data_IF_878878235011
#
_entry.id   IF_878878235011
#
_cell.length_a   1.000
_cell.length_b   1.000
_cell.length_c   1.000
_cell.angle_alpha   90.00
_cell.angle_beta   90.00
_cell.angle_gamma   90.00
#
_symmetry.space_group_name_H-M   'P 1'
#
loop_
_entity.id
_entity.type
_entity.pdbx_description
1 polymer ?
#
# COMPACT_ATOMS: atom_id res chain seq x y z
N UNK A 1 2.05 -5.20 -10.51
CA UNK A 1 1.29 -3.85 -11.64
C UNK A 1 1.24 -4.65 -13.03
N UNK A 2 2.87 -4.83 -13.47
CA UNK A 2 3.51 -5.21 -14.67
C UNK A 2 2.29 -6.69 -15.54
N UNK A 3 2.10 -7.22 -14.57
CA UNK A 3 1.07 -8.69 -14.72
C UNK A 3 -0.55 -7.87 -15.23
N UNK A 4 -0.75 -6.47 -14.81
CA UNK A 4 -2.30 -5.81 -15.17
C UNK A 4 -2.04 -4.92 -16.80
N UNK A 5 -0.60 -4.25 -16.60
CA UNK A 5 -0.40 -3.78 -17.74
C UNK A 5 -0.07 -5.04 -18.99
N UNK A 6 0.49 -5.92 -18.68
CA UNK A 6 0.74 -6.62 -19.91
C UNK A 6 -0.52 -7.71 -20.02
N UNK A 7 -1.51 -7.84 -19.38
CA UNK A 7 -3.44 -7.86 -19.72
C UNK A 7 -3.94 -6.74 -20.63
N UNK A 8 -3.79 -5.75 -20.61
CA UNK A 8 -4.39 -5.01 -21.45
C UNK A 8 -5.58 -3.94 -20.57
N UNK A 9 -5.85 -2.81 -21.30
CA UNK A 9 -6.68 -2.14 -20.74
C UNK A 9 -7.82 -2.65 -20.18
N UNK A 10 -8.62 -3.61 -21.59
CA UNK A 10 -9.63 -4.02 -21.72
C UNK A 10 -9.57 -5.22 -20.34
N UNK A 11 -9.01 -5.67 -19.85
CA UNK A 11 -8.67 -6.61 -19.13
C UNK A 11 -8.41 -6.38 -17.46
N UNK A 12 -7.73 -5.57 -17.32
CA UNK A 12 -7.07 -4.87 -16.15
C UNK A 12 -6.59 -3.24 -16.05
N UNK A 13 -7.41 -3.07 -14.93
CA UNK A 13 -7.06 -1.24 -14.68
C UNK A 13 -6.12 -0.81 -13.40
N UNK A 14 -5.20 -0.32 -13.38
CA UNK A 14 -4.70 -0.17 -11.71
C UNK A 14 -5.35 1.30 -11.34
N UNK A 15 -6.13 1.37 -10.84
CA UNK A 15 -6.70 2.58 -10.11
C UNK A 15 -6.01 3.58 -9.11
N UNK A 16 -4.69 2.58 -8.36
CA UNK A 16 -3.85 3.28 -7.74
C UNK A 16 -3.19 2.51 -7.14
N UNK A 17 -1.62 3.00 -6.67
CA UNK A 17 -0.67 2.27 -5.99
C UNK A 17 -0.45 2.66 -5.43
N UNK A 18 0.39 2.61 -4.18
CA UNK A 18 1.19 3.47 -3.26
C UNK A 18 1.86 2.22 -2.48
N UNK A 19 3.35 2.60 -2.03
CA UNK A 19 4.31 1.34 -1.50
C UNK A 19 5.18 2.67 -0.56
N UNK A 20 4.97 2.72 0.49
CA UNK A 20 5.75 3.71 1.80
C UNK A 20 6.55 2.50 2.31
N UNK A 21 7.62 2.70 2.55
CA UNK A 21 8.77 2.50 3.45
C UNK A 21 9.37 2.85 4.49
N UNK A 22 9.00 2.73 5.49
CA UNK A 22 9.79 3.12 7.07
C UNK A 22 10.95 2.73 7.25
N UNK A 23 11.98 3.12 7.14
CA UNK A 23 13.38 2.11 7.47
C UNK A 23 13.84 1.34 6.58
N UNK A 24 14.63 0.53 7.33
CA UNK A 24 15.16 -0.65 6.06
C UNK A 24 14.43 -2.05 6.17
N UNK A 25 13.38 -2.05 7.05
CA UNK A 25 12.63 -3.10 7.29
C UNK A 25 11.25 -3.34 7.49
N UNK A 26 10.60 -2.20 7.41
CA UNK A 26 8.92 -2.00 7.11
C UNK A 26 8.52 -1.02 5.77
N UNK A 27 8.23 -2.23 4.82
CA UNK A 27 7.37 -1.77 3.69
C UNK A 27 6.08 -2.40 3.70
N UNK A 28 5.28 -1.10 3.57
CA UNK A 28 3.12 -1.22 3.86
C UNK A 28 3.04 -0.86 2.25
N UNK A 29 2.16 -1.42 1.56
CA UNK A 29 1.91 -0.88 0.42
C UNK A 29 0.41 -1.15 0.26
N UNK A 30 -0.65 -0.48 -0.76
CA UNK A 30 -1.80 -0.94 -1.39
C UNK A 30 -1.78 -0.99 -3.06
N UNK A 31 -2.48 -2.00 -3.47
CA UNK A 31 -2.67 -1.70 -4.95
C UNK A 31 -4.00 -1.88 -5.09
N UNK A 32 -4.89 -0.94 -5.31
CA UNK A 32 -6.10 -1.12 -5.86
C UNK A 32 -6.69 -1.21 -7.53
N UNK A 33 -6.79 -2.03 -8.09
CA UNK A 33 -7.36 -2.39 -9.96
C UNK A 33 -8.51 -3.34 -9.87
N UNK A 34 -8.98 -2.87 -10.75
CA UNK A 34 -10.06 -3.14 -11.38
C UNK A 34 -9.83 -4.15 -12.70
N UNK A 35 -10.21 -5.64 -12.49
CA UNK A 35 -10.06 -6.25 -13.47
C UNK A 35 -11.34 -7.28 -13.59
N UNK A 36 -11.33 -8.06 -15.07
CA UNK A 36 -12.33 -9.33 -15.10
C UNK A 36 -12.26 -10.40 -14.19
N UNK A 37 -13.46 -10.53 -14.04
CA UNK A 37 -13.61 -11.83 -12.49
C UNK A 37 -12.69 -12.55 -13.01
N UNK A 38 -13.01 -13.43 -13.81
CA UNK A 38 -11.95 -14.25 -14.47
C UNK A 38 -10.46 -14.57 -14.58
N UNK A 39 -9.46 -13.09 -14.67
CA UNK A 39 -8.65 -13.00 -14.99
C UNK A 39 -8.02 -12.61 -13.20
N UNK A 40 -9.10 -12.31 -12.27
CA UNK A 40 -8.84 -11.66 -11.28
C UNK A 40 -8.59 -12.71 -10.47
N UNK A 41 -9.04 -14.36 -10.41
CA UNK A 41 -8.96 -15.32 -9.79
C UNK A 41 -7.46 -15.64 -9.64
N UNK A 42 -7.57 -16.35 -11.37
CA UNK A 42 -5.82 -16.53 -11.03
C UNK A 42 -4.76 -15.43 -10.98
N UNK A 43 -4.98 -13.86 -10.84
CA UNK A 43 -4.26 -12.64 -10.70
C UNK A 43 -3.74 -13.16 -9.14
N UNK A 44 -5.19 -13.52 -8.39
CA UNK A 44 -4.92 -13.88 -6.76
C UNK A 44 -3.87 -14.35 -6.16
N UNK A 45 -4.56 -16.12 -7.07
CA UNK A 45 -3.60 -17.36 -6.49
C UNK A 45 -1.63 -16.69 -7.10
N UNK A 46 -1.44 -16.05 -8.40
CA UNK A 46 -0.18 -15.77 -8.27
C UNK A 46 0.20 -14.65 -7.47
N UNK A 47 -0.51 -13.61 -6.98
CA UNK A 47 0.14 -12.75 -6.21
C UNK A 47 0.18 -13.40 -4.57
N UNK A 48 -0.25 -14.29 -4.14
CA UNK A 48 0.08 -14.77 -2.97
C UNK A 48 1.34 -15.44 -3.24
N UNK A 49 1.36 -16.10 -4.30
CA UNK A 49 2.61 -17.10 -4.44
C UNK A 49 3.76 -16.35 -4.45
N UNK A 50 3.79 -14.66 -5.01
CA UNK A 50 5.10 -13.95 -5.14
C UNK A 50 5.27 -13.45 -4.30
N UNK A 51 3.66 -12.88 -2.95
CA UNK A 51 4.13 -12.13 -1.62
C UNK A 51 5.30 -13.07 -1.21
N UNK A 52 4.70 -14.79 -0.77
CA UNK A 52 5.34 -15.06 0.27
C UNK A 52 6.67 -15.58 -0.17
N UNK A 53 6.92 -15.44 -1.62
CA UNK A 53 8.54 -16.27 -2.19
C UNK A 53 9.39 -14.57 -1.80
N UNK A 54 8.98 -12.82 -1.81
CA UNK A 54 9.35 -12.27 -1.54
C UNK A 54 9.65 -11.58 0.13
N UNK A 55 8.98 -12.54 0.56
CA UNK A 55 8.93 -12.68 2.09
C UNK A 55 7.95 -11.66 3.07
N UNK A 56 7.08 -11.26 1.67
CA UNK A 56 6.10 -10.23 2.50
C UNK A 56 4.28 -11.19 2.63
N UNK A 57 3.73 -10.58 3.68
CA UNK A 57 2.19 -11.42 3.47
C UNK A 57 1.07 -10.46 2.95
N UNK A 58 0.16 -11.03 2.51
CA UNK A 58 -1.01 -10.29 2.28
C UNK A 58 -2.08 -10.43 3.39
N UNK A 59 -1.98 -8.67 4.05
CA UNK A 59 -2.58 -8.71 5.36
C UNK A 59 -3.99 -8.37 5.09
N UNK A 60 -4.43 -7.82 3.69
CA UNK A 60 -5.84 -7.73 3.55
C UNK A 60 -6.02 -7.90 1.95
N UNK A 61 -7.03 -8.94 1.68
CA UNK A 61 -7.06 -8.82 0.30
C UNK A 61 -8.91 -9.25 0.16
N UNK A 62 -9.43 -7.78 -0.02
CA UNK A 62 -10.94 -7.77 -0.72
C UNK A 62 -11.32 -7.59 -1.83
N UNK A 63 -12.44 -8.12 -2.19
CA UNK A 63 -12.78 -8.23 -3.28
C UNK A 63 -14.06 -7.81 -3.18
N UNK A 64 -14.18 -6.55 -4.29
CA UNK A 64 -15.82 -5.88 -4.18
C UNK A 64 -15.93 -6.55 -5.47
N UNK A 65 -17.87 -6.58 -6.25
CA UNK A 65 -17.98 -6.36 -7.13
C UNK A 65 -18.84 -5.59 -6.96
N UNK A 66 -19.26 -4.45 -7.49
CA UNK A 66 -19.89 -3.72 -7.96
C UNK A 66 -21.03 -3.73 -8.38
N UNK A 67 -22.42 -3.97 -7.90
CA UNK A 67 -23.85 -4.46 -8.52
C UNK A 67 -24.26 -3.13 -8.91
N UNK A 68 -24.28 -2.84 -10.46
CA UNK A 68 -25.11 -1.44 -11.26
C UNK A 68 -26.03 -2.11 -11.87
N UNK A 69 -26.54 -3.65 -11.92
CA UNK A 69 -28.07 -3.97 -12.35
C UNK A 69 -29.03 -3.48 -12.12
N UNK A 70 -29.74 -2.86 -11.57
CA UNK A 70 -30.95 -1.61 -11.08
C UNK A 70 -30.45 -0.51 -11.38
N UNK A 71 -29.62 -0.07 -11.20
CA UNK A 71 -28.74 1.60 -12.22
C UNK A 71 -28.94 1.32 -13.70
N UNK A 72 -28.28 0.22 -14.22
CA UNK A 72 -28.96 -0.61 -15.78
C UNK A 72 -29.79 -0.24 -16.35
N UNK A 73 -30.39 -1.29 -15.49
CA UNK A 73 -32.23 -0.94 -15.79
C UNK A 73 -32.94 0.02 -15.65
N UNK A 74 -32.87 0.84 -14.80
CA UNK A 74 -33.45 2.23 -14.43
C UNK A 74 -33.15 3.23 -15.62
N UNK A 75 -32.13 3.60 -15.85
CA UNK A 75 -31.30 3.98 -16.88
C UNK A 75 -31.31 3.85 -18.06
N UNK A 76 -31.45 2.59 -18.21
CA UNK A 76 -32.05 1.99 -19.60
C UNK A 76 -33.72 2.36 -19.90
N UNK A 77 -34.30 2.19 -19.38
CA UNK A 77 -36.03 2.46 -19.07
C UNK A 77 -36.05 3.92 -19.26
N UNK A 78 -35.41 4.82 -19.00
CA UNK A 78 -35.01 5.97 -18.51
C UNK A 78 -34.75 6.94 -20.00
N UNK A 79 -33.59 6.03 -20.85
CA UNK A 79 -32.67 6.34 -22.19
C UNK A 79 -34.21 6.37 -22.90
N UNK A 80 -34.89 4.97 -23.47
CA UNK A 80 -35.56 4.62 -23.76
C UNK A 80 -36.99 5.75 -23.80
N UNK A 81 -37.76 6.26 -22.55
CA UNK A 81 -38.23 6.37 -22.83
C UNK A 81 -38.02 8.42 -23.20
N UNK A 82 -36.90 8.38 -23.10
CA UNK A 82 -36.14 9.91 -23.29
C UNK A 82 -36.38 9.83 -25.85
N UNK A 83 -35.68 8.70 -25.63
CA UNK A 83 -36.18 8.33 -27.28
C UNK A 83 -37.40 8.52 -27.75
N UNK A 84 -38.39 8.00 -26.97
CA UNK A 84 -39.64 7.82 -27.20
C UNK A 84 -40.20 9.58 -27.48
N UNK A 85 -39.86 10.40 -26.75
CA UNK A 85 -40.22 11.90 -26.80
C UNK A 85 -39.70 12.49 -27.53
N UNK A 86 -38.34 12.25 -28.08
CA UNK A 86 -37.60 12.95 -28.98
C UNK A 86 -38.87 12.28 -30.51
N UNK A 87 -38.74 10.51 -30.72
CA UNK A 87 -39.96 10.75 -31.95
C UNK A 87 -40.75 11.18 -32.16
N UNK A 88 -41.61 11.19 -31.00
CA UNK A 88 -42.80 11.85 -30.67
C UNK A 88 -42.44 13.74 -31.09
N UNK A 89 -41.91 14.07 -30.99
CA UNK A 89 -41.79 15.27 -31.54
C UNK A 89 -41.12 15.68 -32.77
N UNK A 90 -40.41 14.93 -33.43
CA UNK A 90 -40.09 14.73 -34.86
C UNK A 90 -41.25 14.57 -35.52
N UNK A 91 -42.08 13.26 -34.65
CA UNK A 91 -43.58 13.22 -35.63
C UNK A 91 -44.48 14.11 -36.19
N UNK A 92 -44.34 15.40 -34.21
CA UNK A 92 -45.25 16.47 -34.62
C UNK A 92 -44.67 17.27 -35.50
N UNK A 93 -43.32 17.59 -35.57
CA UNK A 93 -42.98 18.68 -36.60
C UNK A 93 -43.18 18.36 -38.06
N UNK A 94 -42.98 16.52 -38.34
CA UNK A 94 -43.45 16.23 -39.42
C UNK A 94 -44.54 16.15 -40.21
N UNK A 95 -45.49 16.12 -39.63
CA UNK A 95 -47.28 16.26 -39.31
C UNK A 95 -47.62 17.78 -39.22
N UNK A 96 -47.60 18.45 -38.69
CA UNK A 96 -48.15 19.50 -38.26
C UNK A 96 -47.63 21.10 -39.06
N UNK A 97 -47.99 21.96 -39.60
CA UNK A 97 -47.80 23.02 -40.33
C UNK A 97 -47.76 24.00 -39.35
N UNK A 98 -47.13 24.13 -38.62
CA UNK A 98 -47.69 25.20 -37.11
C UNK A 98 -46.91 26.92 -37.63
N UNK A 99 -46.89 27.74 -36.58
CA UNK A 99 -46.19 28.64 -36.83
C UNK A 99 -44.70 28.87 -36.87
N UNK A 100 -43.89 29.46 -37.41
CA UNK A 100 -42.07 29.33 -37.06
C UNK A 100 -41.87 29.25 -35.88
N UNK A 101 -42.63 30.22 -34.58
CA UNK A 101 -42.07 30.33 -33.33
C UNK A 101 -42.04 28.78 -33.04
N UNK A 102 -43.44 28.33 -33.12
CA UNK A 102 -43.66 26.76 -32.29
C UNK A 102 -42.66 25.55 -33.09
N UNK A 103 -42.14 26.25 -34.38
CA UNK A 103 -40.92 25.40 -35.13
C UNK A 103 -39.77 25.37 -34.32
N UNK A 104 -39.66 26.61 -34.21
CA UNK A 104 -38.06 26.71 -33.40
C UNK A 104 -37.99 26.57 -31.94
N UNK A 105 -39.58 26.57 -31.39
CA UNK A 105 -39.49 25.85 -30.26
C UNK A 105 -39.49 24.37 -30.09
N UNK A 106 -40.01 23.59 -30.60
CA UNK A 106 -39.69 22.37 -31.18
C UNK A 106 -38.63 21.96 -31.30
N UNK A 107 -37.61 22.43 -32.21
CA UNK A 107 -35.77 22.44 -32.24
C UNK A 107 -35.32 22.59 -31.44
N UNK A 108 -35.52 23.79 -30.31
CA UNK A 108 -34.64 23.69 -29.25
C UNK A 108 -35.31 22.42 -28.26
N UNK A 109 -36.22 22.07 -27.92
CA UNK A 109 -36.64 21.41 -27.27
C UNK A 109 -35.72 19.80 -27.52
N UNK A 110 -35.96 19.62 -29.03
CA UNK A 110 -35.61 18.80 -29.80
C UNK A 110 -33.83 18.10 -29.55
N UNK A 111 -33.27 19.81 -29.60
CA UNK A 111 -31.50 19.66 -29.12
C UNK A 111 -31.48 19.61 -27.26
N UNK A 112 -32.66 19.72 -26.54
CA UNK A 112 -32.57 19.69 -25.53
C UNK A 112 -32.82 17.87 -24.76
N UNK A 113 -33.31 17.42 -25.44
CA UNK A 113 -33.43 16.19 -25.61
C UNK A 113 -32.39 15.30 -25.94
N UNK A 114 -31.89 15.63 -27.27
CA UNK A 114 -30.50 14.97 -27.78
C UNK A 114 -29.67 14.98 -26.69
N UNK A 115 -28.93 15.90 -26.33
CA UNK A 115 -28.16 15.98 -25.43
C UNK A 115 -28.73 15.20 -23.85
N UNK A 116 -29.41 15.28 -23.09
CA UNK A 116 -29.98 14.22 -22.63
C UNK A 116 -29.43 12.91 -22.85
N UNK A 117 -30.36 12.49 -24.29
CA UNK A 117 -30.03 11.31 -24.59
C UNK A 117 -28.09 10.49 -24.58
N UNK A 118 -27.36 11.68 -25.21
CA UNK A 118 -26.29 11.53 -25.30
C UNK A 118 -25.47 11.11 -24.00
N UNK A 119 -26.05 12.07 -23.00
CA UNK A 119 -25.59 12.22 -21.81
C UNK A 119 -25.94 10.53 -20.81
N UNK A 120 -26.53 10.50 -21.17
CA UNK A 120 -27.31 9.32 -20.33
C UNK A 120 -26.58 8.15 -21.19
N UNK A 121 -26.67 7.96 -22.43
CA UNK A 121 -25.65 6.55 -23.29
C UNK A 121 -24.64 6.76 -22.61
N UNK A 122 -23.95 7.94 -22.68
CA UNK A 122 -22.44 8.00 -21.97
C UNK A 122 -22.17 7.43 -21.02
N UNK A 123 -23.05 7.15 -19.93
CA UNK A 123 -23.55 7.06 -18.38
C UNK A 123 -23.65 5.34 -18.42
N UNK A 124 -24.48 5.45 -19.32
CA UNK A 124 -25.21 3.92 -19.29
C UNK A 124 -24.09 3.01 -19.46
N UNK A 125 -23.19 3.50 -20.85
CA UNK A 125 -21.84 2.44 -20.97
C UNK A 125 -20.94 2.52 -20.34
N UNK A 126 -21.11 3.33 -19.53
CA UNK A 126 -19.79 3.64 -18.43
C UNK A 126 -20.44 2.53 -17.18
N UNK A 127 -21.13 2.60 -17.19
CA UNK A 127 -21.82 1.54 -15.91
C UNK A 127 -21.70 0.19 -16.71
N UNK A 128 -21.83 -0.18 -17.46
CA UNK A 128 -21.97 -1.27 -18.22
C UNK A 128 -20.39 -1.82 -18.10
N UNK A 129 -19.60 -0.97 -18.62
CA UNK A 129 -18.35 -1.53 -18.44
C UNK A 129 -17.62 -1.30 -17.27
N UNK A 130 -18.23 -0.80 -16.17
CA UNK A 130 -17.94 -1.32 -14.68
C UNK A 130 -18.41 -2.72 -14.52
N UNK A 131 -19.29 -3.36 -14.36
CA UNK A 131 -20.51 -4.06 -13.98
C UNK A 131 -19.24 -5.53 -14.86
N UNK A 132 -18.51 -5.29 -15.83
CA UNK A 132 -18.14 -5.80 -16.57
C UNK A 132 -16.79 -6.47 -15.60
N UNK A 133 -16.49 -5.90 -14.37
CA UNK A 133 -15.35 -5.70 -14.27
C UNK A 133 -15.26 -5.78 -12.56
N UNK A 134 -14.43 -6.44 -11.48
CA UNK A 134 -14.46 -6.86 -10.34
C UNK A 134 -13.19 -5.76 -9.78
N UNK A 135 -13.58 -4.94 -8.98
CA UNK A 135 -12.21 -4.31 -7.90
C UNK A 135 -11.67 -5.35 -7.20
N UNK A 136 -10.93 -5.04 -7.08
CA UNK A 136 -9.95 -5.82 -6.19
C UNK A 136 -9.02 -4.57 -5.20
N UNK A 137 -8.82 -4.96 -4.05
CA UNK A 137 -8.17 -3.69 -3.14
C UNK A 137 -7.17 -5.08 -2.41
N UNK A 138 -5.67 -4.86 -2.28
CA UNK A 138 -4.97 -5.75 -2.52
C UNK A 138 -4.17 -4.77 -0.85
N UNK A 139 -3.89 -5.10 0.29
CA UNK A 139 -2.87 -4.42 1.01
C UNK A 139 -2.16 -5.29 1.65
N UNK A 140 -0.28 -5.05 1.69
CA UNK A 140 0.75 -5.76 1.85
C UNK A 140 1.32 -5.59 3.21
N UNK A 141 1.66 -5.55 4.15
CA UNK A 141 2.55 -5.07 4.88
C UNK A 141 3.74 -6.43 5.37
N UNK A 142 4.81 -5.94 4.98
CA UNK A 142 5.90 -6.26 5.53
C UNK A 142 5.53 -6.79 7.54
N UNK A 143 5.05 -7.31 7.62
CA UNK A 143 4.82 -7.64 9.45
C UNK A 143 6.21 -8.00 9.47
N UNK A 144 7.17 -7.43 10.68
CA UNK A 144 8.41 -7.88 11.52
C UNK A 144 7.84 -9.19 12.42
N UNK A 145 6.50 -9.18 12.64
CA UNK A 145 5.88 -10.32 13.27
C UNK A 145 6.03 -12.21 12.86
N UNK A 146 5.20 -11.75 11.65
CA UNK A 146 4.58 -13.17 11.34
C UNK A 146 5.66 -13.74 10.29
N UNK A 147 6.79 -13.34 9.89
CA UNK A 147 8.11 -13.56 9.49
C UNK A 147 8.95 -14.01 10.48
N UNK A 148 8.41 -15.14 11.22
CA UNK A 148 9.64 -15.88 11.66
C UNK A 148 10.41 -16.64 11.12
N UNK A 149 11.63 -15.67 10.80
CA UNK A 149 12.47 -16.63 10.19
C UNK A 149 13.09 -17.31 10.94
N UNK A 150 13.30 -18.13 11.32
CA UNK A 150 13.74 -19.60 12.69
C UNK A 150 15.73 -18.96 12.64
N UNK A 151 16.06 -18.10 11.56
CA UNK A 151 16.91 -17.89 12.21
C UNK A 151 17.42 -16.38 13.12
N UNK A 152 16.13 -15.65 12.85
CA UNK A 152 16.05 -14.64 13.53
C UNK A 152 16.28 -14.18 14.97
N UNK A 153 16.18 -15.03 15.95
CA UNK A 153 16.48 -15.11 17.36
C UNK A 153 17.79 -15.41 17.33
N UNK A 154 18.27 -16.35 16.52
CA UNK A 154 19.70 -16.50 16.56
C UNK A 154 20.98 -15.25 16.42
N UNK A 155 20.69 -14.74 15.48
CA UNK A 155 20.66 -13.44 14.78
C UNK A 155 21.18 -12.24 15.88
N UNK A 156 20.10 -12.16 16.50
CA UNK A 156 19.13 -10.97 17.53
C UNK A 156 20.47 -11.44 18.62
N UNK A 157 20.45 -12.56 19.09
CA UNK A 157 21.28 -13.14 20.11
C UNK A 157 22.61 -13.24 19.81
N UNK A 158 23.23 -13.37 18.86
CA UNK A 158 24.26 -13.35 18.15
C UNK A 158 24.87 -11.49 18.37
N UNK A 159 23.73 -10.84 17.30
CA UNK A 159 24.22 -9.30 17.86
C UNK A 159 23.95 -8.50 19.19
N UNK A 160 23.57 -9.18 20.22
CA UNK A 160 23.09 -8.86 21.87
C UNK A 160 24.71 -9.08 22.33
N UNK A 161 24.78 -11.15 22.01
CA UNK A 161 26.56 -11.54 22.41
C UNK A 161 27.26 -10.34 22.30
N UNK A 162 27.84 -9.94 20.77
CA UNK A 162 28.99 -9.13 20.50
C UNK A 162 28.98 -7.92 20.87
N UNK A 163 27.70 -6.94 20.89
CA UNK A 163 27.61 -5.96 21.73
C UNK A 163 27.88 -6.03 23.75
N UNK A 164 27.44 -7.08 24.45
CA UNK A 164 27.17 -7.11 25.76
C UNK A 164 29.24 -7.51 25.84
N UNK A 165 30.20 -8.50 24.59
CA UNK A 165 31.09 -9.07 24.72
C UNK A 165 32.09 -7.51 24.71
N UNK A 166 31.81 -6.69 23.86
CA UNK A 166 32.42 -5.58 23.31
C UNK A 166 32.01 -4.58 24.67
N UNK A 167 31.31 -4.74 24.91
CA UNK A 167 31.23 -3.75 26.31
C UNK A 167 31.80 -4.22 28.20
N UNK A 168 31.85 -5.37 27.82
CA UNK A 168 32.66 -6.09 29.26
C UNK A 168 34.08 -5.81 28.55
N UNK A 169 34.83 -5.78 27.35
CA UNK A 169 36.01 -5.54 26.88
C UNK A 169 36.48 -4.06 27.64
N UNK A 170 35.44 -2.89 27.11
CA UNK A 170 34.99 -1.57 27.18
C UNK A 170 35.56 -1.65 28.82
N UNK A 171 34.68 -1.78 29.75
CA UNK A 171 35.10 -2.11 31.22
C UNK A 171 36.25 -2.35 31.47
N UNK A 172 36.23 -3.55 31.39
CA UNK A 172 37.82 -4.08 31.57
C UNK A 172 38.99 -2.99 31.51
N UNK A 173 39.08 -2.54 30.25
CA UNK A 173 40.16 -1.10 30.01
C UNK A 173 39.59 -0.32 30.83
N UNK A 174 38.47 0.14 31.04
CA UNK A 174 38.07 1.49 32.28
C UNK A 174 38.70 0.91 33.47
N UNK A 175 38.32 -0.32 33.92
CA UNK A 175 39.31 -0.86 35.29
C UNK A 175 40.18 -0.84 35.31
N UNK A 176 41.25 -1.31 34.37
CA UNK A 176 42.58 -1.10 34.38
C UNK A 176 42.53 0.67 34.20
N UNK A 177 42.50 1.10 33.75
CA UNK A 177 42.46 2.87 33.50
C UNK A 177 42.52 3.66 34.78
N UNK A 178 41.66 3.47 35.56
CA UNK A 178 40.96 4.07 37.14
C UNK A 178 41.95 3.13 37.86
N UNK A 179 42.33 2.18 37.66
CA UNK A 179 43.10 0.90 39.33
C UNK A 179 44.82 1.30 39.47
N UNK A 180 45.35 1.73 37.76
CA UNK A 180 46.53 2.00 37.64
C UNK A 180 47.26 3.14 38.86
N UNK A 181 46.71 4.43 38.66
CA UNK A 181 47.32 5.27 39.87
C UNK A 181 47.34 5.30 41.04
N UNK A 182 46.46 3.89 41.54
CA UNK A 182 46.42 3.35 43.35
C UNK A 182 47.51 2.36 43.41
N UNK A 183 47.93 1.98 42.23
CA UNK A 183 49.14 0.58 41.97
C UNK A 183 50.51 1.24 42.18
N UNK A 184 50.88 2.70 41.57
CA UNK A 184 51.65 3.83 41.67
C UNK A 184 52.29 4.45 42.84
N UNK A 185 50.96 4.25 43.44
CA UNK A 185 51.04 5.28 44.61
C UNK A 185 51.28 4.29 45.73
N UNK A 186 50.37 2.94 45.63
CA UNK A 186 51.22 1.78 46.32
C UNK A 186 52.76 1.62 46.73
N UNK A 187 53.31 1.49 45.44
CA UNK A 187 54.85 1.04 45.09
C UNK A 187 55.44 2.21 45.77
N UNK A 188 55.07 3.61 45.76
CA UNK A 188 55.73 4.68 46.40
C UNK A 188 55.62 4.35 48.09
N UNK A 189 54.51 3.96 48.56
CA UNK A 189 54.63 4.00 50.07
C UNK A 189 55.51 2.43 50.62
N UNK A 190 55.22 1.73 49.62
CA UNK A 190 56.01 0.45 49.72
C UNK A 190 57.40 0.81 50.14
N UNK A 191 57.84 1.83 48.80
CA UNK A 191 59.50 2.46 49.25
C UNK A 191 59.94 3.09 50.17
N UNK A 192 58.85 3.96 51.07
CA UNK A 192 58.99 4.88 51.99
C UNK A 192 59.04 3.55 53.39
N UNK A 193 58.53 2.91 53.10
CA UNK A 193 58.26 2.12 54.33
C UNK A 193 59.29 0.79 54.44
N UNK A 194 59.95 0.63 53.16
CA UNK A 194 60.68 0.06 53.02
C UNK A 194 62.75 0.32 53.48
N UNK A 195 62.73 1.91 53.04
CA UNK A 195 63.22 3.14 53.24
C UNK A 195 63.47 2.63 54.66
N UNK A 196 62.75 2.93 55.65
CA UNK A 196 62.10 3.38 56.72
C UNK A 196 62.63 2.20 57.86
N UNK A 197 62.13 0.46 57.53
CA UNK A 197 62.35 -0.20 58.05
C UNK A 197 63.70 -0.60 58.18
N UNK A 198 64.46 -0.56 57.14
CA UNK A 198 65.75 -0.37 57.14
C UNK A 198 67.02 0.95 57.71
N UNK A 199 66.32 1.48 57.78
CA UNK A 199 66.95 2.79 58.24
C UNK A 199 67.05 2.48 60.27
N UNK A 200 65.57 1.70 60.64
CA UNK A 200 65.51 1.51 62.06
C UNK A 200 66.50 0.46 62.48
N UNK A 201 66.56 -0.92 61.48
CA UNK A 201 67.96 -2.01 61.84
C UNK A 201 69.34 -1.65 61.62
N UNK A 202 69.34 -0.80 61.22
CA UNK A 202 71.05 0.23 62.03
C UNK A 202 70.87 0.94 63.21
N UNK A 203 69.93 1.05 63.98
CA UNK A 203 70.28 1.41 65.19
C UNK A 203 69.76 0.42 66.43
N UNK A 204 69.90 -0.98 66.30
CA UNK A 204 69.87 -1.72 67.37
C UNK A 204 71.30 -2.30 67.74
#
# INVERSE_FOLDING_TARGET
>A
EKACIAAGVKVCQVMGSSVNSYGEDQVSGYLNLRAEPKWLEKFRGAVSTDAANAGGEVTSNTVSTEDLTQYIIDTSARLEAKQALRDRIRALLESRQGTLNDVLAAERALADVQGEIDSMTASLDAAKARVAMSALSISYASDPETSYSMWKPLTEAFKSFGRTSMQSLADAVNFVARTWPFFILGLIVLAILRVWWMGRRKKA
#
